data_IF_514589909412
#
_entry.id   IF_514589909412
#
_cell.length_a   1.000
_cell.length_b   1.000
_cell.length_c   1.000
_cell.angle_alpha   90.00
_cell.angle_beta   90.00
_cell.angle_gamma   90.00
#
_symmetry.space_group_name_H-M   'P 1'
#
loop_
_entity.id
_entity.type
_entity.pdbx_description
1 polymer ?
#
# COMPACT_ATOMS: atom_id res chain seq x y z
N UNK A 1 -7.32 17.50 27.97
CA UNK A 1 -8.25 17.89 26.71
C UNK A 1 -7.58 16.84 25.53
N UNK A 2 -8.25 16.10 25.27
CA UNK A 2 -7.90 15.09 24.52
C UNK A 2 -7.94 15.33 22.98
N UNK A 3 -6.51 15.90 22.37
CA UNK A 3 -6.44 15.98 20.76
C UNK A 3 -6.66 14.40 20.23
N UNK A 4 -7.69 14.12 19.69
CA UNK A 4 -8.38 13.14 18.56
C UNK A 4 -7.13 13.64 17.23
N UNK A 5 -5.92 12.50 17.34
CA UNK A 5 -5.34 12.92 15.85
C UNK A 5 -5.99 11.67 15.48
N UNK A 6 -7.33 12.56 14.65
CA UNK A 6 -7.28 11.36 13.40
C UNK A 6 -5.81 10.78 12.38
N UNK A 7 -5.35 9.81 12.74
CA UNK A 7 -4.18 9.23 12.05
C UNK A 7 -5.04 9.26 10.31
N UNK A 8 -4.64 10.58 9.62
CA UNK A 8 -4.83 10.34 8.30
C UNK A 8 -3.68 9.40 7.52
N UNK A 9 -4.09 8.16 7.09
CA UNK A 9 -3.45 7.01 6.16
C UNK A 9 -2.97 7.33 5.07
N UNK A 10 -2.11 7.42 4.34
CA UNK A 10 -2.03 7.74 2.40
C UNK A 10 -1.98 6.73 1.90
N UNK A 11 -2.55 6.77 1.02
CA UNK A 11 -2.79 5.61 -0.60
C UNK A 11 -1.38 5.82 -0.94
N UNK A 12 -1.20 4.74 -2.04
CA UNK A 12 -0.25 4.81 -2.89
C UNK A 12 0.50 6.42 -3.50
N UNK A 13 1.29 6.16 -2.98
CA UNK A 13 1.89 7.71 -3.59
C UNK A 13 2.90 7.23 -5.26
N UNK A 14 2.50 8.05 -6.41
CA UNK A 14 3.31 7.69 -7.59
C UNK A 14 3.94 9.29 -8.17
N UNK A 15 5.32 8.64 -7.89
CA UNK A 15 6.26 10.63 -8.69
C UNK A 15 6.04 9.97 -9.86
N UNK A 16 5.77 10.83 -10.84
CA UNK A 16 6.28 11.20 -12.68
C UNK A 16 6.27 12.37 -13.04
N UNK A 17 7.13 12.14 -13.64
CA UNK A 17 7.34 13.77 -14.03
C UNK A 17 7.37 15.26 -13.51
N UNK A 18 7.83 14.97 -12.42
CA UNK A 18 8.36 16.39 -11.57
C UNK A 18 6.51 17.09 -10.94
N UNK A 19 5.79 15.71 -10.93
CA UNK A 19 4.51 15.60 -10.04
C UNK A 19 4.20 14.69 -9.23
N UNK A 20 3.38 14.53 -8.64
CA UNK A 20 3.48 13.36 -7.32
C UNK A 20 1.74 13.03 -7.83
N UNK A 21 1.66 11.80 -7.57
CA UNK A 21 -0.06 11.38 -7.86
C UNK A 21 -0.40 10.80 -6.49
N UNK A 22 -1.24 10.78 -6.05
CA UNK A 22 -1.79 10.18 -4.73
C UNK A 22 -2.99 9.62 -5.68
N UNK A 23 -2.38 8.28 -5.59
CA UNK A 23 -3.22 7.09 -7.08
C UNK A 23 -3.84 5.87 -5.65
N UNK A 24 -5.19 6.39 -6.13
CA UNK A 24 -6.58 4.92 -5.77
C UNK A 24 -6.49 4.09 -6.84
N UNK A 25 -6.18 2.45 -6.30
CA UNK A 25 -6.28 2.13 -7.53
C UNK A 25 -7.84 1.10 -7.63
N UNK A 26 -8.15 0.83 -8.38
CA UNK A 26 -9.76 0.39 -8.44
C UNK A 26 -9.77 -0.95 -9.57
N UNK A 27 -9.69 -2.30 -8.96
CA UNK A 27 -9.61 -3.29 -9.75
C UNK A 27 -10.64 -4.23 -10.24
N UNK A 28 -11.47 -3.56 -10.28
CA UNK A 28 -12.91 -4.19 -11.04
C UNK A 28 -12.96 -4.63 -12.13
N UNK A 29 -13.70 -6.34 -12.37
CA UNK A 29 -13.59 -6.83 -13.39
C UNK A 29 -15.06 -6.21 -14.24
N UNK A 30 -16.33 -5.54 -13.83
CA UNK A 30 -17.26 -5.30 -14.11
C UNK A 30 -17.53 -3.70 -14.82
N UNK A 31 -18.73 -3.32 -14.91
CA UNK A 31 -19.11 -2.24 -15.78
C UNK A 31 -19.58 -1.07 -14.79
N UNK A 32 -18.24 -0.17 -14.77
CA UNK A 32 -18.57 0.80 -13.78
C UNK A 32 -19.40 1.95 -14.44
N UNK A 33 -20.72 2.56 -13.44
CA UNK A 33 -20.76 3.98 -14.34
C UNK A 33 -21.40 4.80 -13.03
N UNK A 34 -21.36 6.03 -13.86
CA UNK A 34 -21.88 6.79 -12.36
C UNK A 34 -23.21 7.93 -12.57
N UNK A 35 -23.81 7.27 -11.64
CA UNK A 35 -25.09 8.44 -11.15
C UNK A 35 -24.71 9.81 -10.77
N UNK A 36 -26.12 10.31 -11.21
CA UNK A 36 -26.55 11.80 -11.30
C UNK A 36 -25.53 12.56 -10.06
N UNK A 37 -25.73 12.43 -8.83
CA UNK A 37 -25.08 12.87 -7.52
C UNK A 37 -23.64 12.70 -7.56
N UNK A 38 -23.32 12.12 -8.74
CA UNK A 38 -21.68 12.20 -9.14
C UNK A 38 -20.82 10.71 -8.15
N UNK A 39 -21.49 10.25 -7.76
CA UNK A 39 -21.19 8.73 -7.16
C UNK A 39 -21.24 8.03 -8.41
N UNK A 40 -20.59 6.93 -7.92
CA UNK A 40 -20.62 5.72 -8.63
C UNK A 40 -20.99 4.59 -8.47
N UNK A 41 -21.48 3.75 -9.60
CA UNK A 41 -21.93 1.98 -9.29
C UNK A 41 -21.28 0.80 -10.19
N UNK A 42 -21.19 -0.31 -9.60
CA UNK A 42 -20.15 -1.48 -10.14
C UNK A 42 -21.90 -2.25 -10.69
N UNK A 43 -22.10 -2.61 -11.73
CA UNK A 43 -23.25 -3.26 -12.11
C UNK A 43 -22.53 -4.85 -12.42
N UNK A 44 -23.62 -5.71 -11.72
CA UNK A 44 -22.97 -7.30 -11.94
C UNK A 44 -23.89 -7.79 -13.12
N UNK A 45 -23.18 -8.99 -13.67
CA UNK A 45 -24.16 -9.53 -14.49
C UNK A 45 -25.39 -10.12 -14.41
N UNK A 46 -25.44 -10.56 -12.99
CA UNK A 46 -26.77 -10.52 -12.38
C UNK A 46 -27.77 -9.59 -11.89
N UNK A 47 -27.23 -8.18 -12.54
CA UNK A 47 -28.42 -7.22 -12.23
C UNK A 47 -28.39 -6.66 -11.09
N UNK A 48 -27.30 -7.30 -9.68
CA UNK A 48 -27.18 -6.48 -9.13
C UNK A 48 -26.16 -5.46 -9.34
N UNK A 49 -26.21 -4.37 -8.13
CA UNK A 49 -24.96 -3.14 -7.86
C UNK A 49 -24.57 -2.92 -6.66
N UNK A 50 -23.33 -2.33 -6.87
CA UNK A 50 -22.49 -1.54 -5.65
C UNK A 50 -22.65 -0.17 -5.73
N UNK A 51 -23.15 0.41 -5.11
CA UNK A 51 -22.62 1.72 -5.27
C UNK A 51 -21.82 2.24 -4.29
N UNK A 52 -20.94 3.43 -5.14
CA UNK A 52 -19.54 3.59 -4.56
C UNK A 52 -19.85 5.04 -4.07
N UNK A 53 -18.80 5.49 -3.24
CA UNK A 53 -18.85 7.38 -3.06
C UNK A 53 -18.26 7.94 -4.23
N UNK A 54 -18.04 9.12 -3.88
CA UNK A 54 -17.38 10.04 -4.74
C UNK A 54 -15.96 9.85 -4.73
N UNK A 55 -15.48 8.60 -5.25
CA UNK A 55 -13.96 8.29 -5.26
C UNK A 55 -13.24 9.19 -5.22
N UNK A 56 -13.42 10.54 -6.55
CA UNK A 56 -12.45 11.76 -6.97
C UNK A 56 -12.45 12.55 -5.91
N UNK A 57 -13.79 13.34 -5.20
CA UNK A 57 -13.52 14.06 -3.75
C UNK A 57 -12.42 12.63 -2.91
N UNK A 58 -13.01 11.83 -2.32
CA UNK A 58 -12.26 11.20 -1.16
C UNK A 58 -10.69 11.44 -1.55
N UNK A 59 -10.04 10.78 -2.68
CA UNK A 59 -8.66 11.10 -3.15
C UNK A 59 -8.53 12.86 -3.14
N UNK A 60 -9.26 14.01 -3.84
CA UNK A 60 -8.65 15.22 -3.10
C UNK A 60 -8.51 15.62 -2.12
N UNK A 61 -9.45 15.11 -1.21
CA UNK A 61 -9.28 15.66 0.35
C UNK A 61 -7.90 14.54 0.58
N UNK A 62 -7.52 13.55 0.54
CA UNK A 62 -6.48 12.59 1.03
C UNK A 62 -5.27 13.50 0.67
N UNK A 63 -5.46 14.17 -0.96
CA UNK A 63 -4.21 15.10 -1.26
C UNK A 63 -4.15 16.32 -0.68
N UNK A 64 -5.61 16.94 0.20
CA UNK A 64 -5.23 18.14 0.95
C UNK A 64 -4.65 17.67 2.28
N UNK A 65 -4.74 16.49 2.57
CA UNK A 65 -4.48 15.82 4.02
C UNK A 65 -2.95 15.82 4.02
N UNK A 66 -2.64 15.49 2.35
CA UNK A 66 -0.93 15.18 2.18
C UNK A 66 -0.30 16.29 2.28
N UNK A 67 -0.74 16.88 1.87
CA UNK A 67 -0.33 18.49 1.75
C UNK A 67 -0.22 19.88 2.78
N UNK A 68 -1.41 19.14 4.18
CA UNK A 68 -1.49 19.96 4.79
C UNK A 68 -0.06 18.93 5.82
N UNK A 69 0.10 18.42 5.56
CA UNK A 69 0.97 16.75 6.50
C UNK A 69 2.63 17.60 5.95
N UNK A 70 2.82 17.26 4.69
CA UNK A 70 3.94 17.99 4.25
C UNK A 70 4.09 19.55 4.87
N UNK A 71 3.52 20.10 5.13
CA UNK A 71 3.84 21.57 5.34
C UNK A 71 3.95 21.90 6.99
N UNK A 72 2.71 20.92 7.83
CA UNK A 72 3.89 20.34 9.12
C UNK A 72 4.79 19.91 9.36
N UNK A 73 5.55 19.34 8.19
CA UNK A 73 6.41 18.95 8.41
C UNK A 73 7.96 19.54 7.81
N UNK A 74 7.90 20.63 8.11
CA UNK A 74 8.38 22.24 7.43
C UNK A 74 8.87 22.09 5.50
N UNK A 75 8.27 21.38 5.15
CA UNK A 75 8.00 21.15 3.45
C UNK A 75 7.38 21.54 2.71
N UNK A 76 7.56 23.10 1.89
CA UNK A 76 6.22 23.40 0.80
C UNK A 76 6.55 23.34 -0.50
N UNK A 77 5.54 22.49 -0.71
CA UNK A 77 5.26 22.16 -2.02
C UNK A 77 5.19 23.51 -2.87
N UNK A 78 5.56 23.31 -4.15
CA UNK A 78 4.65 24.61 -4.82
C UNK A 78 3.32 24.26 -5.24
N UNK A 79 3.10 25.06 -5.41
CA UNK A 79 0.83 24.84 -5.66
C UNK A 79 0.91 24.01 -7.44
N UNK A 80 -0.14 23.01 -6.72
CA UNK A 80 -0.24 22.17 -7.83
C UNK A 80 0.61 20.80 -8.08
N UNK A 81 1.75 20.68 -7.10
CA UNK A 81 2.75 19.79 -6.99
C UNK A 81 1.99 18.11 -7.28
N UNK A 82 1.16 18.11 -6.11
CA UNK A 82 0.35 16.84 -5.73
C UNK A 82 -1.03 17.08 -6.70
N UNK A 83 -1.17 16.05 -7.19
CA UNK A 83 -2.60 15.75 -8.14
C UNK A 83 -3.21 14.34 -7.44
N UNK A 84 -4.36 14.34 -7.67
CA UNK A 84 -5.50 12.83 -7.59
C UNK A 84 -5.57 12.34 -8.57
N UNK A 85 -5.09 11.13 -8.58
CA UNK A 85 -5.14 10.30 -9.53
C UNK A 85 -5.78 8.83 -8.92
N UNK A 86 -7.19 8.26 -9.64
CA UNK A 86 -8.34 7.00 -9.60
C UNK A 86 -7.63 6.35 -11.03
N UNK A 87 -6.95 5.15 -10.64
CA UNK A 87 -6.84 4.07 -11.97
C UNK A 87 -7.53 2.92 -11.71
N UNK A 88 -8.02 2.51 -12.93
CA UNK A 88 -8.40 1.49 -12.77
C UNK A 88 -7.70 0.26 -13.92
N UNK A 89 -7.35 -0.91 -12.88
CA UNK A 89 -5.88 -1.64 -13.47
C UNK A 89 -6.48 -2.54 -13.80
N UNK A 90 -7.73 -2.95 -13.92
CA UNK A 90 -8.27 -4.21 -14.72
C UNK A 90 -8.42 -3.68 -16.20
N UNK A 91 -7.68 -4.27 -16.95
CA UNK A 91 -7.99 -3.94 -18.65
C UNK A 91 -9.51 -4.57 -18.91
N UNK A 92 -10.13 -5.38 -18.70
CA UNK A 92 -11.49 -5.65 -18.90
C UNK A 92 -12.57 -4.77 -17.96
N UNK A 93 -12.38 -4.17 -17.06
CA UNK A 93 -12.83 -3.23 -16.65
C UNK A 93 -13.65 -2.28 -17.58
N UNK A 94 -15.09 -2.49 -17.56
CA UNK A 94 -16.10 -1.30 -18.62
C UNK A 94 -16.17 -0.27 -17.96
N UNK A 95 -15.35 0.86 -18.18
CA UNK A 95 -15.53 2.76 -17.67
C UNK A 95 -16.21 2.98 -18.35
N UNK A 96 -17.48 3.48 -18.13
CA UNK A 96 -18.34 4.80 -18.34
C UNK A 96 -17.47 5.94 -18.72
N UNK A 97 -17.79 6.20 -20.36
CA UNK A 97 -17.11 7.60 -20.95
C UNK A 97 -17.11 8.44 -20.22
N UNK A 98 -18.08 8.98 -19.42
CA UNK A 98 -18.28 10.52 -18.98
C UNK A 98 -17.10 9.95 -17.47
N UNK A 99 -16.80 8.92 -16.92
CA UNK A 99 -16.23 8.78 -15.96
C UNK A 99 -14.72 8.73 -16.34
N UNK A 100 -14.44 8.45 -17.59
CA UNK A 100 -12.88 8.57 -17.81
C UNK A 100 -12.40 10.11 -18.22
N UNK A 101 -13.38 10.47 -18.52
CA UNK A 101 -13.56 12.07 -19.09
C UNK A 101 -13.21 13.22 -17.87
N UNK A 102 -13.41 12.45 -16.94
CA UNK A 102 -13.30 12.97 -15.28
C UNK A 102 -11.45 13.18 -15.21
N UNK A 103 -10.83 14.83 -15.16
CA UNK A 103 -9.64 14.86 -15.30
C UNK A 103 -8.95 14.16 -14.24
N UNK A 104 -7.88 13.46 -13.80
CA UNK A 104 -7.05 12.55 -13.31
C UNK A 104 -7.71 10.98 -12.66
N UNK A 105 -8.78 10.13 -13.57
CA UNK A 105 -9.30 9.36 -13.39
C UNK A 105 -8.98 8.62 -15.33
N UNK A 106 -7.78 7.28 -15.12
CA UNK A 106 -7.45 6.39 -16.13
C UNK A 106 -7.78 5.19 -16.37
N UNK A 107 -8.11 4.65 -17.21
CA UNK A 107 -8.19 3.64 -17.99
C UNK A 107 -6.77 2.50 -17.41
N UNK A 108 -6.76 1.25 -17.34
CA UNK A 108 -5.52 0.36 -17.41
C UNK A 108 -4.26 0.84 -18.47
N UNK A 109 -5.00 1.23 -19.70
CA UNK A 109 -3.94 1.56 -21.12
C UNK A 109 -3.72 3.10 -20.74
N UNK A 110 -4.33 4.26 -20.71
CA UNK A 110 -4.27 5.25 -20.22
C UNK A 110 -2.97 5.26 -19.23
N UNK A 111 -3.17 4.72 -18.23
CA UNK A 111 -2.29 4.79 -17.11
C UNK A 111 -0.87 3.96 -17.57
N UNK A 112 -1.02 2.87 -17.88
CA UNK A 112 0.26 2.18 -18.79
C UNK A 112 0.71 3.37 -20.03
N UNK A 113 -0.27 3.93 -20.76
CA UNK A 113 0.63 4.71 -21.74
C UNK A 113 1.30 6.27 -20.91
N UNK A 114 0.86 6.86 -19.71
CA UNK A 114 1.28 7.70 -18.84
C UNK A 114 2.51 7.14 -18.52
N UNK A 115 2.30 6.37 -18.36
CA UNK A 115 3.93 5.64 -17.51
C UNK A 115 4.94 5.09 -18.91
N UNK A 116 4.98 4.66 -19.82
CA UNK A 116 5.36 4.40 -20.51
C UNK A 116 6.05 5.41 -21.50
N UNK A 117 5.05 6.49 -21.80
CA UNK A 117 5.76 7.74 -22.24
C UNK A 117 7.05 8.35 -21.83
N UNK A 118 7.15 8.10 -20.48
CA UNK A 118 8.78 8.50 -19.58
C UNK A 118 9.59 7.11 -20.32
N UNK A 119 9.54 6.55 -20.50
CA UNK A 119 10.59 5.83 -21.01
C UNK A 119 11.42 6.31 -22.60
N UNK A 120 10.59 6.86 -23.42
CA UNK A 120 10.78 7.46 -24.17
C UNK A 120 11.86 8.70 -23.81
N UNK A 121 11.15 9.70 -22.86
CA UNK A 121 11.48 11.05 -22.25
C UNK A 121 13.08 11.09 -22.06
N UNK A 122 13.81 10.43 -21.52
CA UNK A 122 14.83 10.05 -21.04
C UNK A 122 16.20 10.00 -22.53
N UNK A 123 15.49 9.92 -23.23
CA UNK A 123 16.20 10.14 -25.14
C UNK A 123 16.57 11.29 -25.57
N UNK A 124 15.55 12.17 -25.39
CA UNK A 124 15.35 13.70 -26.53
C UNK A 124 15.85 14.65 -25.38
N UNK A 125 16.96 15.29 -25.62
CA UNK A 125 16.77 16.95 -26.01
C UNK A 125 16.30 17.94 -24.97
N UNK A 126 17.61 18.88 -24.20
CA UNK A 126 17.59 20.11 -23.88
C UNK A 126 16.82 20.92 -24.48
N UNK A 127 15.66 21.59 -24.44
CA UNK A 127 14.96 22.81 -24.95
C UNK A 127 13.96 22.89 -24.17
N UNK A 128 13.80 23.78 -22.96
CA UNK A 128 12.58 24.88 -23.18
C UNK A 128 12.78 25.38 -21.63
N UNK A 129 13.20 27.04 -21.44
CA UNK A 129 13.22 27.71 -19.96
C UNK A 129 11.72 28.17 -19.19
N UNK A 130 10.70 28.03 -19.78
CA UNK A 130 9.44 28.55 -19.15
C UNK A 130 8.67 27.81 -18.15
N UNK A 131 8.61 27.92 -17.05
CA UNK A 131 7.64 27.28 -15.83
C UNK A 131 8.50 26.33 -14.94
N UNK A 132 9.50 26.48 -14.33
CA UNK A 132 10.45 25.80 -13.73
C UNK A 132 9.96 25.68 -12.28
N UNK A 133 9.18 25.03 -11.91
CA UNK A 133 8.80 24.08 -10.40
C UNK A 133 9.19 23.00 -10.17
N UNK A 134 10.96 23.27 -10.58
CA UNK A 134 11.54 21.77 -10.75
C UNK A 134 11.85 21.83 -8.84
N UNK A 135 11.44 20.50 -8.52
CA UNK A 135 12.14 20.41 -6.94
C UNK A 135 13.51 20.09 -7.43
N UNK A 136 14.16 20.71 -6.90
CA UNK A 136 16.04 20.42 -6.97
C UNK A 136 15.75 18.77 -6.15
N UNK A 137 17.14 18.36 -6.73
CA UNK A 137 17.45 16.95 -6.26
C UNK A 137 17.70 17.02 -4.62
N UNK A 138 17.66 17.79 -4.25
CA UNK A 138 17.94 18.21 -2.07
C UNK A 138 16.34 18.23 -1.90
N UNK A 139 15.53 18.67 -2.47
CA UNK A 139 13.86 19.03 -2.29
C UNK A 139 13.06 17.59 -2.65
N UNK A 140 13.44 16.97 -3.86
CA UNK A 140 13.43 15.33 -3.45
C UNK A 140 13.67 14.64 -2.83
N UNK A 141 14.67 14.86 -2.55
CA UNK A 141 15.37 13.39 -0.85
C UNK A 141 14.73 13.93 -0.13
N UNK A 142 14.55 15.15 0.62
CA UNK A 142 13.67 15.51 1.69
C UNK A 142 12.26 15.33 1.64
N UNK A 143 11.68 15.76 0.65
CA UNK A 143 10.29 14.85 0.60
C UNK A 143 9.90 13.53 0.41
N UNK A 144 11.04 12.78 -0.23
CA UNK A 144 11.52 11.09 -0.22
C UNK A 144 11.19 10.67 1.46
N UNK A 145 12.22 11.29 2.20
CA UNK A 145 12.40 10.95 3.62
C UNK A 145 11.59 11.78 4.58
N UNK A 146 10.23 12.82 4.48
CA UNK A 146 9.22 13.05 4.70
C UNK A 146 8.10 11.75 5.08
N UNK A 147 8.16 11.57 3.22
CA UNK A 147 7.08 10.68 3.13
C UNK A 147 7.41 9.38 3.34
N UNK A 148 8.73 9.01 3.81
CA UNK A 148 9.13 7.31 4.29
C UNK A 148 8.67 7.40 5.80
N UNK A 149 8.28 8.43 6.34
CA UNK A 149 8.06 8.59 7.78
C UNK A 149 6.36 8.82 8.04
N UNK A 150 5.79 9.15 6.70
CA UNK A 150 4.02 9.62 6.90
C UNK A 150 3.53 8.32 7.55
N UNK A 151 2.20 8.86 8.13
CA UNK A 151 1.44 7.38 8.32
C UNK A 151 0.77 7.08 7.11
N UNK A 152 1.41 5.44 7.13
CA UNK A 152 0.81 5.17 5.99
C UNK A 152 -0.07 3.73 6.39
N UNK A 153 -1.10 3.07 5.68
CA UNK A 153 -1.36 1.62 6.16
C UNK A 153 -0.40 0.34 5.98
N UNK A 154 -0.65 -0.31 6.94
CA UNK A 154 0.22 -2.08 7.01
C UNK A 154 0.10 -2.57 5.59
N UNK A 155 0.68 -3.45 5.19
CA UNK A 155 0.70 -4.03 3.91
C UNK A 155 0.61 -5.91 4.06
N UNK A 156 -0.59 -6.43 3.72
CA UNK A 156 -0.22 -7.52 3.39
C UNK A 156 -0.39 -8.05 2.14
N UNK A 157 1.00 -9.12 1.22
CA UNK A 157 1.36 -9.58 0.33
C UNK A 157 0.58 -10.81 0.47
N UNK A 158 -0.10 -11.87 -0.40
CA UNK A 158 -0.08 -12.87 -0.51
C UNK A 158 0.81 -13.61 -1.84
N UNK A 159 0.47 -14.83 -1.69
CA UNK A 159 0.93 -15.90 -2.30
C UNK A 159 0.94 -15.38 -4.03
N UNK A 160 -0.57 -15.35 -4.45
CA UNK A 160 -0.69 -15.14 -5.62
C UNK A 160 -0.55 -13.35 -6.04
N UNK A 161 0.32 -12.67 -5.30
CA UNK A 161 0.76 -11.28 -5.42
C UNK A 161 -0.13 -10.32 -5.16
N UNK A 162 -1.34 -10.75 -4.33
CA UNK A 162 -2.74 -9.97 -3.95
C UNK A 162 -2.39 -8.98 -3.23
N UNK A 163 -2.62 -7.99 -3.05
CA UNK A 163 -1.89 -6.92 -1.70
C UNK A 163 -3.50 -6.37 -1.01
N UNK A 164 -3.05 -6.43 0.40
CA UNK A 164 -4.70 -6.03 1.32
C UNK A 164 -3.71 -4.64 2.08
N UNK A 165 -4.34 -3.48 1.88
CA UNK A 165 -3.87 -2.68 2.90
C UNK A 165 -4.66 -2.38 4.06
N UNK A 166 -4.09 -1.67 4.98
CA UNK A 166 -4.89 -2.09 6.27
C UNK A 166 -4.82 -1.82 7.63
N UNK A 167 -4.94 -1.84 8.79
CA UNK A 167 -4.18 -1.41 10.00
C UNK A 167 -4.11 -3.14 10.77
N UNK A 168 -2.69 -3.27 11.19
CA UNK A 168 -2.51 -4.67 12.13
C UNK A 168 -3.47 -4.24 13.17
N UNK A 169 -3.64 -5.62 13.73
CA UNK A 169 -4.44 -5.63 14.85
C UNK A 169 -3.96 -6.56 16.09
N UNK A 170 -3.32 -7.88 15.29
CA UNK A 170 -2.38 -8.43 16.17
C UNK A 170 -2.85 -9.76 15.69
N UNK A 171 -2.17 -11.12 16.21
CA UNK A 171 -2.17 -12.80 16.01
C UNK A 171 -3.16 -13.47 16.81
N UNK A 172 -4.00 -13.87 16.19
CA UNK A 172 -5.14 -15.27 16.95
C UNK A 172 -4.34 -16.20 16.83
N UNK A 173 -4.45 -17.41 17.31
CA UNK A 173 -4.04 -18.81 17.74
C UNK A 173 -4.24 -19.57 18.57
N UNK A 174 -3.66 -20.54 18.61
CA UNK A 174 -3.09 -21.30 20.19
C UNK A 174 -2.23 -20.68 20.83
N UNK A 175 -2.60 -20.77 22.19
CA UNK A 175 -1.60 -20.01 22.96
C UNK A 175 -0.02 -20.40 23.02
N UNK A 176 0.24 -21.10 22.75
CA UNK A 176 1.83 -21.77 22.12
C UNK A 176 2.25 -20.63 21.68
N UNK A 177 1.64 -20.51 19.87
CA UNK A 177 1.62 -19.83 19.35
C UNK A 177 1.80 -18.62 19.23
N UNK A 178 0.72 -17.63 20.64
CA UNK A 178 0.30 -16.50 20.55
C UNK A 178 1.59 -16.02 22.10
N UNK A 179 2.21 -16.88 22.35
CA UNK A 179 3.54 -16.90 23.32
C UNK A 179 4.50 -16.61 21.99
N UNK A 180 5.02 -17.67 21.66
CA UNK A 180 6.22 -17.26 20.44
C UNK A 180 5.87 -16.08 19.86
N UNK A 181 5.01 -15.76 20.04
CA UNK A 181 4.43 -14.29 18.73
C UNK A 181 4.23 -13.12 19.87
N UNK A 182 4.59 -13.35 21.14
CA UNK A 182 4.73 -12.02 21.75
C UNK A 182 5.32 -11.26 21.67
N UNK A 183 6.80 -11.78 21.06
CA UNK A 183 7.92 -10.62 20.87
C UNK A 183 7.72 -9.81 19.63
N UNK A 184 6.95 -10.28 18.52
CA UNK A 184 6.88 -9.98 17.30
C UNK A 184 5.57 -8.33 17.51
N UNK A 185 6.09 -7.50 18.53
CA UNK A 185 5.33 -6.41 18.63
C UNK A 185 5.35 -5.19 17.55
N UNK A 186 3.91 -5.07 17.32
CA UNK A 186 4.01 -3.39 15.80
C UNK A 186 4.90 -3.00 15.79
N UNK A 187 5.12 -2.09 17.30
CA UNK A 187 5.72 -0.90 17.40
C UNK A 187 7.25 -1.27 17.46
N UNK A 188 7.94 -2.44 17.00
CA UNK A 188 9.52 -2.61 17.02
C UNK A 188 9.49 -3.31 15.74
N UNK A 189 8.76 -3.76 14.96
CA UNK A 189 8.64 -4.79 13.84
C UNK A 189 8.48 -4.23 12.43
N UNK A 190 9.08 -4.08 11.06
CA UNK A 190 9.24 -2.91 10.49
C UNK A 190 8.39 -3.89 9.52
N UNK A 191 9.15 -4.87 8.98
CA UNK A 191 8.56 -6.61 8.31
C UNK A 191 8.65 -7.75 8.74
N UNK A 192 7.57 -8.68 8.28
CA UNK A 192 7.86 -9.48 8.82
C UNK A 192 7.34 -10.28 7.36
N UNK A 193 8.48 -11.38 6.76
CA UNK A 193 8.25 -12.41 6.02
C UNK A 193 8.01 -13.81 6.16
N UNK A 194 6.88 -14.25 5.34
CA UNK A 194 5.74 -15.83 6.00
C UNK A 194 6.58 -16.90 5.12
N UNK A 195 6.73 -18.00 5.78
CA UNK A 195 7.76 -18.86 4.35
C UNK A 195 6.26 -20.08 5.14
N UNK A 196 5.56 -21.25 4.33
CA UNK A 196 5.13 -22.37 4.60
C UNK A 196 5.83 -23.51 4.20
N UNK A 197 5.69 -24.33 5.54
CA UNK A 197 6.25 -24.99 6.13
C UNK A 197 5.20 -26.28 6.05
N UNK A 198 5.62 -27.77 4.80
CA UNK A 198 4.69 -28.82 5.58
C UNK A 198 5.54 -29.69 5.40
N UNK A 199 5.21 -30.64 6.41
CA UNK A 199 5.83 -31.51 7.40
C UNK A 199 5.42 -32.92 6.54
N UNK A 200 6.31 -33.26 5.76
CA UNK A 200 5.47 -34.86 5.36
C UNK A 200 6.11 -36.02 5.88
N UNK A 201 4.94 -37.30 5.57
CA UNK A 201 5.52 -38.28 5.84
C UNK A 201 5.38 -39.31 4.68
N UNK A 202 6.83 -40.38 4.56
CA UNK A 202 6.57 -41.13 3.36
C UNK A 202 5.62 -42.03 4.10
N UNK A 203 4.92 -42.57 3.83
CA UNK A 203 3.92 -44.12 4.20
C UNK A 203 4.02 -44.84 2.51
N UNK A 204 5.02 -46.00 2.67
CA UNK A 204 4.50 -46.97 1.56
C UNK A 204 4.68 -46.43 0.18
N UNK A 205 5.77 -45.25 0.23
CA UNK A 205 6.16 -44.29 -1.02
C UNK A 205 5.11 -43.50 -1.66
N UNK A 206 3.77 -42.96 -0.53
CA UNK A 206 3.17 -41.95 -0.71
C UNK A 206 3.63 -40.85 0.26
N UNK A 207 3.68 -39.78 -0.25
CA UNK A 207 3.65 -38.30 0.71
C UNK A 207 2.27 -38.19 1.33
N UNK A 208 2.18 -38.09 2.35
CA UNK A 208 1.13 -37.80 3.33
C UNK A 208 1.62 -36.64 4.10
N UNK A 209 0.88 -35.38 3.99
CA UNK A 209 1.57 -33.74 4.63
C UNK A 209 0.31 -34.48 6.10
N UNK A 210 1.59 -34.10 7.22
CA UNK A 210 1.04 -34.42 8.49
C UNK A 210 1.10 -33.43 9.27
N UNK A 211 1.46 -32.08 8.73
CA UNK A 211 1.31 -30.85 9.42
C UNK A 211 1.94 -29.73 8.52
N UNK A 212 1.02 -28.61 8.85
CA UNK A 212 1.57 -27.52 8.47
C UNK A 212 1.72 -26.59 9.19
N UNK A 213 2.60 -25.34 9.07
CA UNK A 213 2.91 -24.37 9.88
C UNK A 213 3.66 -23.41 8.98
N UNK A 214 3.45 -22.04 9.83
CA UNK A 214 3.65 -20.59 9.09
C UNK A 214 5.47 -20.32 9.84
N UNK A 215 6.79 -20.37 9.26
CA UNK A 215 7.91 -20.12 9.36
C UNK A 215 7.72 -18.40 9.13
N UNK A 216 7.74 -17.66 10.21
CA UNK A 216 7.93 -16.11 10.23
C UNK A 216 9.72 -15.62 10.58
N UNK A 217 9.97 -14.73 9.67
CA UNK A 217 11.23 -14.16 9.57
C UNK A 217 10.87 -12.34 9.22
N UNK A 218 11.41 -11.74 10.54
CA UNK A 218 10.96 -10.49 11.21
C UNK A 218 12.24 -9.48 11.16
N UNK A 219 11.68 -8.29 10.77
CA UNK A 219 13.30 -7.16 11.09
C UNK A 219 12.59 -6.38 12.10
N UNK A 220 13.37 -5.72 12.73
CA UNK A 220 13.15 -4.91 14.11
C UNK A 220 13.25 -3.30 12.87
N UNK A 221 12.21 -2.53 13.84
CA UNK A 221 12.64 -1.08 13.16
C UNK A 221 13.86 -0.26 13.52
N UNK A 222 14.86 0.41 12.76
CA UNK A 222 15.78 0.70 12.94
C UNK A 222 15.42 2.60 13.04
N UNK A 223 15.29 2.67 14.32
CA UNK A 223 14.88 3.94 14.84
C UNK A 223 16.06 5.49 14.90
N UNK A 224 17.55 4.22 14.26
CA UNK A 224 18.80 5.21 14.56
C UNK A 224 18.70 5.99 13.28
N UNK A 225 18.18 5.13 11.94
CA UNK A 225 18.50 5.60 10.51
C UNK A 225 17.64 6.55 10.31
N UNK A 226 16.65 7.28 10.76
CA UNK A 226 15.63 8.27 11.12
C UNK A 226 16.27 9.50 11.98
N UNK A 227 17.29 9.41 12.40
CA UNK A 227 17.84 10.74 13.33
C UNK A 227 19.37 11.23 12.78
N UNK A 228 19.99 10.27 11.61
CA UNK A 228 20.98 10.35 11.69
C UNK A 228 21.34 10.98 10.19
N UNK A 229 21.21 12.71 10.12
CA UNK A 229 21.47 13.33 9.41
C UNK A 229 22.96 13.26 8.22
N UNK A 230 22.96 12.47 6.99
CA UNK A 230 24.24 12.24 6.80
C UNK A 230 24.81 11.17 7.15
N UNK A 231 25.06 10.15 6.23
CA UNK A 231 26.13 9.04 6.59
C UNK A 231 25.91 8.15 7.44
N UNK A 232 24.85 7.07 6.71
CA UNK A 232 25.44 5.30 7.53
C UNK A 232 25.66 4.56 6.53
N UNK A 233 26.87 4.36 6.57
CA UNK A 233 27.52 3.29 5.95
C UNK A 233 26.96 1.84 5.85
N UNK A 234 26.84 0.88 4.92
CA UNK A 234 26.51 -0.13 4.42
C UNK A 234 26.98 -1.00 5.54
N UNK A 235 26.04 -1.17 6.57
CA UNK A 235 26.61 -2.41 7.24
C UNK A 235 25.17 -2.68 8.12
N UNK A 236 24.35 -3.94 8.43
CA UNK A 236 24.64 -5.74 8.36
C UNK A 236 23.77 -6.20 8.22
N UNK A 237 23.55 -7.51 7.61
CA UNK A 237 22.72 -8.14 7.78
C UNK A 237 21.87 -8.43 8.67
N UNK A 238 20.79 -7.58 9.62
CA UNK A 238 20.16 -7.56 10.48
C UNK A 238 19.83 -9.11 11.22
N UNK A 239 19.89 -9.25 12.35
CA UNK A 239 19.23 -10.66 12.62
C UNK A 239 18.25 -11.26 12.35
N UNK A 240 18.04 -11.26 11.49
CA UNK A 240 16.26 -12.08 10.97
C UNK A 240 16.22 -13.02 12.21
N UNK A 241 15.05 -12.95 13.27
CA UNK A 241 14.77 -14.00 14.52
C UNK A 241 13.53 -14.34 13.49
N UNK A 242 13.57 -15.93 13.88
CA UNK A 242 12.31 -16.94 12.92
C UNK A 242 11.61 -17.05 14.26
N UNK A 243 10.30 -17.42 13.81
CA UNK A 243 9.59 -18.19 14.85
C UNK A 243 8.75 -19.19 13.99
N UNK A 244 8.80 -20.22 14.14
CA UNK A 244 7.39 -21.33 13.71
C UNK A 244 6.42 -21.64 14.61
N UNK A 245 4.85 -21.06 13.81
CA UNK A 245 3.74 -20.92 14.35
C UNK A 245 2.82 -22.45 13.38
N UNK A 246 1.83 -22.39 14.41
CA UNK A 246 0.76 -23.52 13.31
C UNK A 246 0.49 -23.22 12.33
N UNK A 247 -0.61 -24.15 11.27
CA UNK A 247 -0.23 -22.98 9.94
C UNK A 247 -2.32 -22.33 9.89
N UNK A 248 -2.52 -23.24 11.40
CA UNK A 248 -3.80 -22.39 11.41
C UNK A 248 -3.77 -21.15 12.16
N UNK A 249 -2.61 -20.70 12.69
CA UNK A 249 -2.05 -19.34 12.95
C UNK A 249 -2.94 -18.24 12.20
N UNK A 250 -3.46 -16.97 13.04
CA UNK A 250 -4.34 -15.64 12.06
C UNK A 250 -3.99 -14.66 12.41
N UNK A 251 -3.74 -13.55 11.71
CA UNK A 251 -3.59 -12.17 11.58
C UNK A 251 -4.59 -11.39 11.51
N UNK A 252 -5.45 -10.78 12.52
CA UNK A 252 -6.31 -9.85 12.78
C UNK A 252 -5.97 -8.10 12.07
N UNK A 253 -6.69 -7.63 11.05
CA UNK A 253 -6.41 -6.46 10.38
C UNK A 253 -7.29 -5.83 9.92
N UNK A 254 -7.88 -4.72 10.31
CA UNK A 254 -8.63 -4.01 9.84
C UNK A 254 -8.40 -3.32 8.15
N UNK A 255 -9.21 -3.80 7.36
CA UNK A 255 -9.34 -3.40 6.13
C UNK A 255 -9.51 -1.40 6.04
N UNK A 256 -8.72 -1.03 5.20
CA UNK A 256 -8.84 0.30 4.17
C UNK A 256 -10.47 -0.10 4.24
N UNK A 257 -11.33 1.17 4.64
CA UNK A 257 -13.03 1.28 4.50
C UNK A 257 -13.85 0.00 4.94
N UNK A 258 -13.22 -0.44 6.30
CA UNK A 258 -14.13 -1.39 6.94
C UNK A 258 -13.71 -0.90 8.44
N UNK A 259 -15.17 -0.41 9.15
CA UNK A 259 -15.33 -1.24 10.58
C UNK A 259 -15.25 -2.34 11.51
N UNK A 260 -15.23 -3.73 10.52
CA UNK A 260 -14.42 -4.72 11.13
C UNK A 260 -13.24 -5.56 10.99
N UNK A 261 -12.53 -5.79 11.57
CA UNK A 261 -11.27 -6.43 11.58
C UNK A 261 -11.29 -7.63 10.53
N UNK A 262 -11.20 -8.45 9.76
CA UNK A 262 -10.95 -9.53 8.90
C UNK A 262 -9.46 -10.28 9.69
N UNK A 263 -9.87 -11.62 9.11
CA UNK A 263 -8.94 -12.17 9.71
C UNK A 263 -8.29 -13.16 8.30
N UNK A 264 -6.95 -13.04 8.75
CA UNK A 264 -6.10 -14.01 7.32
C UNK A 264 -5.04 -15.11 7.97
N UNK A 265 -5.40 -16.53 7.79
CA UNK A 265 -4.11 -17.36 7.95
C UNK A 265 -3.23 -16.84 7.47
N UNK A 266 -2.04 -16.84 8.49
CA UNK A 266 -0.49 -16.98 8.19
C UNK A 266 -0.29 -17.65 6.96
N UNK A 267 -0.24 -18.92 7.03
CA UNK A 267 0.22 -19.55 5.79
C UNK A 267 -0.52 -19.18 4.41
N UNK A 268 -1.02 -18.40 4.10
CA UNK A 268 -1.53 -17.59 2.81
C UNK A 268 -0.95 -16.62 2.69
N UNK A 269 -0.20 -16.00 3.42
CA UNK A 269 0.54 -14.78 2.98
C UNK A 269 2.30 -14.77 3.11
N UNK A 270 2.46 -13.90 1.87
CA UNK A 270 4.31 -14.40 1.73
C UNK A 270 5.30 -12.93 2.59
N UNK A 271 4.18 -12.03 3.40
CA UNK A 271 5.04 -10.85 3.85
C UNK A 271 3.70 -9.98 4.32
N UNK A 272 4.19 -9.22 5.59
CA UNK A 272 3.51 -8.46 6.12
C UNK A 272 4.30 -7.18 6.56
N UNK A 273 3.71 -5.47 5.91
CA UNK A 273 4.93 -4.61 6.17
C UNK A 273 4.05 -3.77 7.08
N UNK A 274 4.82 -3.27 8.16
CA UNK A 274 3.72 -2.26 9.37
C UNK A 274 4.58 -1.23 8.59
N UNK A 275 3.47 -0.46 8.38
CA UNK A 275 3.48 1.30 8.70
C UNK A 275 4.27 1.78 10.29
N UNK A 276 5.06 2.77 10.50
CA UNK A 276 5.35 3.91 11.41
C UNK A 276 4.56 3.81 12.28
#
# INVERSE_FOLDING_TARGET
MGCNFEQTKFSPLFLLVRKLYLVEVKSSSNKIKRDADGSWYEKYEDGSSIKHGNVIQDVKERVALLESYLVRRGFKLPSEFIHSAVVFSNPECRVDECILRIPGVFSSTQWKSLLSKKAQKHKLGWMSPHKRHLLTMSLYQQLFCILKTAPTWDRLTFEDGGIVLGDFQGFEGTSDDLEALKRVKRTHVDSINIQRRADNLNVFGYQVTTSVSAVLSYTLRDYRKILSRGEAKAITEEPKESITVKGSTELGFLLVGSSIPKRFKLINLVSVQLSP
#
